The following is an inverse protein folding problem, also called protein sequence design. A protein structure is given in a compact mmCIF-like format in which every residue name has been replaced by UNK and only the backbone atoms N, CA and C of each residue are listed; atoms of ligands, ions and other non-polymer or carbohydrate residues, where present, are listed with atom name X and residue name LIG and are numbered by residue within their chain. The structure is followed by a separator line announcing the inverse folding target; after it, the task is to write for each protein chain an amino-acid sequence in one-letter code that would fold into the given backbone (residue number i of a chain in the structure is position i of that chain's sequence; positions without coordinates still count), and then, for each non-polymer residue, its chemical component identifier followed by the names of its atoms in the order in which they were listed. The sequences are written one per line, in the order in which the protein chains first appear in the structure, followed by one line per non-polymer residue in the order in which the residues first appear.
data_IF_614784012641
#
_entry.id   IF_614784012641
#
_cell.length_a   1.000
_cell.length_b   1.000
_cell.length_c   1.000
_cell.angle_alpha   90.00
_cell.angle_beta   90.00
_cell.angle_gamma   90.00
#
_symmetry.space_group_name_H-M   'P 1'
#
loop_
_entity.id
_entity.type
_entity.pdbx_description
1 polymer ?
#
# COMPACT_ATOMS: atom_id res chain seq x y z
N UNK A 1 -66.92 11.60 -13.39
CA UNK A 1 -66.15 11.14 -12.73
C UNK A 1 -65.70 10.92 -11.11
N UNK A 2 -65.72 10.08 -10.58
CA UNK A 2 -65.38 9.18 -9.09
C UNK A 2 -65.08 10.36 -7.99
N UNK A 3 -65.43 10.48 -7.22
CA UNK A 3 -64.60 11.21 -5.93
C UNK A 3 -63.64 10.88 -5.40
N UNK A 4 -63.80 9.32 -5.30
CA UNK A 4 -62.73 8.51 -4.76
C UNK A 4 -61.46 8.39 -5.33
N UNK A 5 -61.22 8.33 -6.87
CA UNK A 5 -60.22 8.67 -8.10
C UNK A 5 -59.47 9.94 -7.56
N UNK A 6 -60.41 10.99 -7.64
CA UNK A 6 -59.87 12.33 -7.01
C UNK A 6 -59.19 13.05 -5.91
N UNK A 7 -59.48 11.99 -5.01
CA UNK A 7 -58.87 11.82 -3.47
C UNK A 7 -57.95 11.21 -3.80
N UNK A 8 -57.84 9.84 -4.31
CA UNK A 8 -56.52 9.22 -4.48
C UNK A 8 -54.67 9.87 -5.60
N UNK A 9 -55.46 10.21 -6.17
CA UNK A 9 -54.69 11.18 -7.26
C UNK A 9 -54.03 12.63 -6.27
N UNK A 10 -54.68 13.04 -5.32
CA UNK A 10 -54.31 14.64 -5.02
C UNK A 10 -53.65 13.75 -3.44
N UNK A 11 -53.67 12.88 -3.03
CA UNK A 11 -52.99 12.28 -2.16
C UNK A 11 -51.21 11.75 -2.44
N UNK A 12 -51.53 11.05 -3.47
CA UNK A 12 -50.18 10.59 -4.39
C UNK A 12 -49.31 11.29 -4.85
N UNK A 13 -49.93 12.71 -5.25
CA UNK A 13 -49.50 13.79 -5.49
C UNK A 13 -48.45 14.47 -4.16
N UNK A 14 -49.47 15.10 -2.83
CA UNK A 14 -48.58 15.17 -2.03
C UNK A 14 -47.23 14.60 -1.67
N UNK A 15 -47.96 13.28 -1.69
CA UNK A 15 -46.74 12.04 -1.07
C UNK A 15 -45.35 12.30 -2.14
N UNK A 16 -45.89 12.50 -3.10
CA UNK A 16 -44.48 13.00 -4.03
C UNK A 16 -43.46 14.15 -3.58
N UNK A 17 -44.68 15.38 -3.56
CA UNK A 17 -44.17 16.81 -3.08
C UNK A 17 -43.35 16.48 -1.78
N UNK A 18 -43.97 15.57 -1.12
CA UNK A 18 -43.03 15.50 0.33
C UNK A 18 -41.44 14.30 0.33
N UNK A 19 -41.80 13.25 0.26
CA UNK A 19 -40.60 12.69 -0.83
C UNK A 19 -39.47 13.75 -1.28
N UNK A 20 -39.74 14.43 -2.88
CA UNK A 20 -39.29 15.44 -3.52
C UNK A 20 -38.32 16.43 -2.17
N UNK A 21 -38.97 16.82 -1.41
CA UNK A 21 -38.74 18.05 -0.52
C UNK A 21 -37.52 16.92 0.71
N UNK A 22 -38.33 16.06 1.10
CA UNK A 22 -36.83 15.37 2.22
C UNK A 22 -35.71 14.96 1.36
N UNK A 23 -35.65 14.57 0.02
CA UNK A 23 -34.46 14.12 -0.48
C UNK A 23 -33.89 15.24 -0.97
N UNK A 24 -34.59 16.47 -0.98
CA UNK A 24 -33.59 17.50 -0.78
C UNK A 24 -32.66 18.63 0.54
N UNK A 25 -33.80 18.35 1.47
CA UNK A 25 -32.88 18.49 2.94
C UNK A 25 -32.26 17.44 3.04
N UNK A 26 -32.00 16.08 3.00
CA UNK A 26 -30.96 15.63 2.97
C UNK A 26 -29.67 15.87 2.10
N UNK A 27 -30.18 16.19 1.19
CA UNK A 27 -28.84 16.88 0.07
C UNK A 27 -28.28 17.83 0.26
N UNK A 28 -29.02 18.50 1.34
CA UNK A 28 -28.43 19.65 1.86
C UNK A 28 -27.48 19.55 3.52
N UNK A 29 -28.15 18.74 4.03
CA UNK A 29 -27.35 18.15 5.08
C UNK A 29 -25.97 17.63 5.03
N UNK A 30 -26.22 16.59 3.87
CA UNK A 30 -24.91 16.30 3.27
C UNK A 30 -24.12 17.34 2.56
N UNK A 31 -24.46 18.35 1.90
CA UNK A 31 -23.68 19.29 1.69
C UNK A 31 -23.05 20.05 2.67
N UNK A 32 -23.73 20.43 3.95
CA UNK A 32 -23.19 21.28 5.23
C UNK A 32 -22.27 20.63 5.55
N UNK A 33 -22.42 19.08 5.97
CA UNK A 33 -21.29 17.86 6.44
C UNK A 33 -20.27 17.95 5.96
N UNK A 34 -19.95 17.84 4.23
CA UNK A 34 -18.65 17.89 3.62
C UNK A 34 -18.42 19.25 3.75
N UNK A 35 -19.05 20.35 3.72
CA UNK A 35 -18.30 21.72 3.65
C UNK A 35 -17.46 21.86 5.12
N UNK A 36 -18.37 21.50 6.68
CA UNK A 36 -17.74 21.70 7.59
C UNK A 36 -16.37 20.66 7.70
N UNK A 37 -16.39 19.45 6.84
CA UNK A 37 -15.15 18.39 7.19
C UNK A 37 -14.22 19.42 5.87
N UNK A 38 -14.49 20.33 5.38
CA UNK A 38 -13.27 20.75 4.11
C UNK A 38 -12.82 22.23 4.99
N UNK A 39 -13.97 22.42 5.91
CA UNK A 39 -13.05 23.36 6.59
C UNK A 39 -12.25 23.32 7.80
N UNK A 40 -12.67 22.12 8.52
CA UNK A 40 -11.34 21.80 9.31
C UNK A 40 -10.42 20.38 8.80
N UNK A 41 -10.47 20.10 7.66
CA UNK A 41 -8.88 19.71 6.92
C UNK A 41 -8.35 21.00 6.20
N UNK A 42 -8.68 22.20 6.14
CA UNK A 42 -8.27 23.35 5.06
C UNK A 42 -7.39 23.73 7.14
N UNK A 43 -8.14 23.79 8.07
CA UNK A 43 -7.60 24.37 8.90
C UNK A 43 -6.58 23.74 9.93
N UNK A 44 -6.57 22.14 9.60
CA UNK A 44 -5.26 21.53 10.00
C UNK A 44 -4.18 20.90 8.84
N UNK A 45 -4.28 21.47 7.60
CA UNK A 45 -2.94 22.12 6.47
C UNK A 45 -3.15 23.38 6.61
N UNK A 46 -3.55 24.48 7.57
CA UNK A 46 -2.42 25.75 7.54
C UNK A 46 -2.11 25.54 8.70
N UNK A 47 -2.60 24.84 10.06
CA UNK A 47 -1.86 24.40 11.46
C UNK A 47 -0.48 23.94 11.11
N UNK A 48 -0.69 22.88 10.13
CA UNK A 48 0.63 21.96 9.77
C UNK A 48 1.57 22.46 9.23
N UNK A 49 1.11 23.72 8.12
CA UNK A 49 1.66 24.22 6.99
C UNK A 49 2.98 25.38 7.97
N UNK A 50 1.98 25.77 9.04
CA UNK A 50 2.47 27.11 10.05
C UNK A 50 3.78 26.08 10.72
N UNK A 51 3.34 24.80 11.42
CA UNK A 51 4.31 24.20 12.44
C UNK A 51 6.05 24.03 11.19
N UNK A 52 5.37 23.08 9.94
CA UNK A 52 6.41 22.99 8.97
C UNK A 52 7.28 24.18 9.07
N UNK A 53 6.53 25.41 8.63
CA UNK A 53 7.47 27.02 8.35
C UNK A 53 8.10 27.16 9.75
N UNK A 54 7.50 26.65 10.79
CA UNK A 54 8.45 27.41 12.40
C UNK A 54 9.30 26.35 12.94
N UNK A 55 9.12 25.07 12.14
CA UNK A 55 9.97 24.04 12.32
C UNK A 55 11.62 24.55 12.31
N UNK A 56 12.57 24.97 12.82
CA UNK A 56 13.94 25.57 13.02
C UNK A 56 14.39 24.35 12.44
N UNK A 57 15.37 23.89 10.62
CA UNK A 57 15.79 23.46 10.36
C UNK A 57 17.19 23.04 10.92
N UNK A 58 17.03 22.18 11.90
CA UNK A 58 17.96 21.82 12.94
C UNK A 58 19.53 21.63 11.70
N UNK A 59 20.23 22.54 11.31
CA UNK A 59 21.61 22.37 10.65
C UNK A 59 22.53 22.15 12.11
N UNK A 60 23.28 21.18 12.08
CA UNK A 60 24.53 20.57 12.80
C UNK A 60 25.04 21.76 13.17
N UNK A 61 24.85 22.48 13.84
CA UNK A 61 25.11 24.35 14.27
C UNK A 61 26.92 23.98 14.84
N UNK A 62 26.77 22.96 15.61
CA UNK A 62 28.37 22.38 16.13
C UNK A 62 29.05 21.52 15.63
N UNK A 63 30.44 21.74 15.72
CA UNK A 63 31.27 20.78 14.63
C UNK A 63 31.33 19.50 15.44
N UNK A 64 30.63 19.48 16.35
CA UNK A 64 30.69 17.59 17.79
C UNK A 64 29.61 16.96 17.31
N UNK A 65 28.61 17.74 17.01
CA UNK A 65 27.29 16.82 16.51
C UNK A 65 27.41 16.68 14.76
N UNK A 66 28.08 17.46 14.49
CA UNK A 66 28.04 16.66 13.03
C UNK A 66 29.04 15.67 12.95
N UNK A 67 30.55 15.54 13.69
CA UNK A 67 31.22 14.70 14.11
C UNK A 67 30.55 13.25 14.15
N UNK A 68 29.94 13.90 15.39
CA UNK A 68 28.66 12.28 16.25
C UNK A 68 27.95 11.96 14.95
N UNK A 69 27.37 12.46 13.90
CA UNK A 69 26.41 12.42 12.70
C UNK A 69 27.29 11.58 11.54
N UNK A 70 27.72 11.85 11.37
CA UNK A 70 29.09 11.19 10.86
C UNK A 70 29.48 9.47 11.11
N UNK A 71 29.89 9.87 12.95
CA UNK A 71 30.46 8.46 13.40
C UNK A 71 29.18 7.57 12.86
N UNK A 72 27.64 7.82 13.10
CA UNK A 72 26.62 7.11 13.27
C UNK A 72 26.31 6.38 11.79
N UNK A 73 26.67 7.43 10.99
CA UNK A 73 26.62 7.21 9.67
C UNK A 73 27.49 6.01 8.83
N UNK A 74 28.43 5.94 9.36
CA UNK A 74 29.97 5.04 9.12
C UNK A 74 29.35 3.76 9.69
N UNK A 75 28.73 3.65 10.90
CA UNK A 75 28.50 2.94 11.47
C UNK A 75 27.85 2.16 10.93
N UNK A 76 26.66 2.53 10.73
CA UNK A 76 25.38 1.94 10.13
C UNK A 76 26.09 0.97 8.63
N UNK A 77 27.18 1.96 7.77
CA UNK A 77 27.41 1.67 6.45
C UNK A 77 28.78 0.25 6.81
N UNK A 78 29.02 0.34 7.90
CA UNK A 78 29.99 -0.86 8.13
C UNK A 78 29.59 -1.90 8.20
N UNK A 79 27.88 -2.12 9.51
CA UNK A 79 27.17 -2.78 9.37
C UNK A 79 26.30 -3.73 8.24
N UNK A 80 26.17 -2.54 7.26
CA UNK A 80 25.57 -3.11 5.93
C UNK A 80 26.22 -4.18 5.25
N UNK A 81 27.77 -3.24 5.16
CA UNK A 81 28.77 -4.03 4.07
C UNK A 81 29.21 -5.31 4.79
N UNK A 82 29.07 -5.26 6.04
CA UNK A 82 29.79 -6.31 7.33
C UNK A 82 28.11 -7.05 6.69
N UNK A 83 27.24 -6.96 6.48
CA UNK A 83 26.43 -7.90 6.29
C UNK A 83 26.32 -8.75 4.85
N UNK A 84 26.54 -7.12 4.14
CA UNK A 84 26.99 -8.05 2.23
C UNK A 84 27.92 -9.05 2.57
N UNK A 85 29.05 -8.76 3.04
CA UNK A 85 30.20 -9.68 3.18
C UNK A 85 29.83 -11.21 3.68
N UNK A 86 29.01 -11.26 4.63
CA UNK A 86 29.01 -12.73 5.88
C UNK A 86 28.18 -12.89 5.02
N UNK A 87 27.18 -12.62 4.22
CA UNK A 87 26.33 -12.92 3.40
C UNK A 87 26.55 -13.38 1.63
N UNK A 88 27.37 -13.59 1.17
CA UNK A 88 27.66 -14.23 -0.24
C UNK A 88 26.29 -14.77 -0.85
N UNK A 89 25.79 -15.42 0.03
CA UNK A 89 24.40 -15.85 -0.36
C UNK A 89 23.04 -15.65 0.45
N UNK A 90 22.87 -14.74 0.80
CA UNK A 90 21.69 -14.24 1.52
C UNK A 90 21.46 -12.83 1.77
N UNK A 91 20.56 -12.45 0.49
CA UNK A 91 20.34 -10.95 0.83
C UNK A 91 19.79 -10.47 1.73
N UNK A 92 20.36 -10.22 3.00
CA UNK A 92 20.00 -9.64 4.23
C UNK A 92 19.06 -8.93 4.35
N UNK A 93 18.03 -8.71 5.20
CA UNK A 93 16.98 -7.55 5.32
C UNK A 93 16.16 -6.87 4.13
N UNK A 94 15.05 -7.74 4.03
CA UNK A 94 13.59 -6.93 3.44
C UNK A 94 12.69 -8.36 4.37
N UNK A 95 12.36 -7.34 5.34
CA UNK A 95 10.81 -7.65 5.97
C UNK A 95 9.96 -6.73 4.72
N UNK A 96 9.37 -8.12 4.40
CA UNK A 96 8.53 -7.79 3.31
C UNK A 96 8.35 -9.19 2.51
N UNK A 97 8.19 -10.53 3.03
CA UNK A 97 6.85 -12.09 2.21
C UNK A 97 7.30 -10.96 0.74
N UNK A 98 8.37 -11.75 -0.05
CA UNK A 98 8.10 -11.25 -1.85
C UNK A 98 6.65 -12.26 -2.26
N UNK A 99 5.18 -11.15 -2.16
CA UNK A 99 4.71 -12.01 -2.72
C UNK A 99 4.77 -11.87 -4.21
N UNK A 100 4.68 -13.09 -4.67
CA UNK A 100 5.15 -13.55 -6.24
C UNK A 100 3.90 -13.06 -6.66
N UNK A 101 3.25 -12.16 -7.22
CA UNK A 101 2.01 -11.97 -8.04
C UNK A 101 1.74 -12.89 -9.24
N UNK A 102 1.34 -14.10 -9.25
CA UNK A 102 0.90 -14.35 -10.73
C UNK A 102 -0.50 -13.20 -11.28
N UNK A 103 -0.30 -12.65 -12.26
CA UNK A 103 -0.77 -11.90 -12.99
C UNK A 103 -2.51 -12.26 -12.11
N UNK A 104 -3.81 -11.44 -11.88
CA UNK A 104 -4.89 -11.88 -11.08
C UNK A 104 -5.79 -12.20 -12.63
N UNK A 105 -5.95 -11.70 -13.55
CA UNK A 105 -6.20 -12.35 -15.19
C UNK A 105 -5.93 -13.85 -15.12
N UNK A 106 -4.81 -14.06 -15.07
CA UNK A 106 -4.86 -15.34 -15.55
C UNK A 106 -5.49 -16.85 -14.39
N UNK A 107 -6.70 -16.49 -14.53
CA UNK A 107 -7.47 -17.79 -13.81
C UNK A 107 -6.98 -18.98 -14.53
N UNK A 108 -6.11 -19.88 -14.05
CA UNK A 108 -6.26 -21.74 -14.49
C UNK A 108 -4.45 -21.67 -13.57
N UNK A 109 -5.05 -22.13 -13.11
CA UNK A 109 -4.27 -23.41 -12.03
C UNK A 109 -3.10 -23.41 -12.50
N UNK A 110 -2.14 -23.78 -12.47
CA UNK A 110 -0.81 -24.37 -13.08
C UNK A 110 0.41 -23.58 -11.92
N UNK A 111 0.88 -24.98 -11.55
CA UNK A 111 2.26 -25.00 -10.27
C UNK A 111 3.05 -24.33 -11.29
N UNK A 112 3.99 -23.03 -10.32
CA UNK A 112 5.03 -22.57 -10.71
C UNK A 112 6.31 -23.24 -11.72
N UNK A 113 6.26 -22.79 -12.63
CA UNK A 113 7.72 -23.46 -13.64
C UNK A 113 8.94 -22.93 -13.28
N UNK A 114 9.99 -23.65 -13.87
CA UNK A 114 11.63 -23.25 -13.74
C UNK A 114 11.45 -22.36 -15.35
N UNK A 115 12.15 -21.26 -15.06
CA UNK A 115 11.95 -20.04 -16.31
C UNK A 115 10.88 -19.24 -16.48
N UNK A 116 9.68 -19.51 -15.68
CA UNK A 116 8.83 -18.47 -15.65
C UNK A 116 8.85 -17.40 -15.12
N UNK A 117 8.88 -16.19 -15.80
CA UNK A 117 8.71 -14.64 -15.77
C UNK A 117 7.85 -14.56 -14.30
N UNK A 118 8.30 -13.71 -13.54
CA UNK A 118 7.50 -12.91 -12.15
C UNK A 118 7.92 -11.78 -12.12
N UNK A 119 6.36 -11.54 -11.56
CA UNK A 119 6.58 -9.64 -10.97
C UNK A 119 6.70 -9.72 -9.09
N UNK A 120 7.85 -8.97 -8.97
CA UNK A 120 8.39 -9.42 -7.71
C UNK A 120 7.47 -8.04 -6.62
N UNK A 121 6.63 -8.11 -5.55
CA UNK A 121 5.82 -6.85 -5.07
C UNK A 121 7.08 -6.17 -4.64
N UNK A 122 6.99 -4.82 -4.67
CA UNK A 122 7.93 -4.01 -4.54
C UNK A 122 6.90 -3.31 -2.85
N UNK A 123 7.80 -2.13 -2.84
CA UNK A 123 7.60 -0.98 -0.95
C UNK A 123 6.30 0.03 -1.97
N UNK A 124 6.20 0.10 -3.31
CA UNK A 124 5.78 1.13 -4.04
C UNK A 124 4.23 0.87 -4.11
N UNK A 125 3.21 1.31 -4.07
CA UNK A 125 2.19 1.19 -5.04
C UNK A 125 1.61 1.04 -6.51
N UNK A 126 2.64 1.52 -7.35
CA UNK A 126 2.73 1.44 -8.33
C UNK A 126 3.23 0.13 -9.50
N UNK A 127 2.60 -0.73 -10.08
CA UNK A 127 3.42 -1.84 -10.57
C UNK A 127 4.13 -1.52 -11.09
N UNK A 128 4.21 -0.86 -12.26
CA UNK A 128 5.06 -0.22 -13.12
C UNK A 128 7.00 -0.15 -12.62
N UNK A 129 7.40 0.01 -11.73
CA UNK A 129 8.31 0.18 -10.56
C UNK A 129 8.68 -1.33 -9.31
N UNK A 130 7.65 -2.62 -10.42
CA UNK A 130 8.04 -3.54 -9.18
C UNK A 130 8.99 -4.30 -9.96
N UNK A 131 10.23 -4.91 -9.90
CA UNK A 131 11.16 -5.91 -10.47
C UNK A 131 10.73 -7.34 -11.07
N UNK A 132 11.06 -7.52 -12.24
CA UNK A 132 10.71 -8.66 -12.96
C UNK A 132 11.79 -9.41 -12.98
N UNK A 133 11.71 -10.35 -12.10
CA UNK A 133 12.75 -11.49 -12.50
C UNK A 133 11.96 -13.24 -12.93
N UNK A 134 13.18 -13.66 -13.08
CA UNK A 134 13.03 -15.30 -13.93
C UNK A 134 13.39 -15.66 -12.67
N UNK A 135 12.08 -17.41 -12.45
CA UNK A 135 12.58 -18.29 -11.52
C UNK A 135 13.76 -19.30 -12.12
N UNK A 136 14.69 -19.62 -11.46
CA UNK A 136 15.56 -20.63 -11.93
C UNK A 136 15.69 -21.78 -10.96
N UNK A 137 15.28 -21.84 -10.06
CA UNK A 137 15.02 -23.00 -8.66
C UNK A 137 13.74 -22.85 -7.93
N UNK A 138 12.84 -24.10 -8.02
CA UNK A 138 11.49 -24.21 -7.12
C UNK A 138 11.69 -25.07 -6.38
N UNK A 139 11.57 -24.61 -5.10
CA UNK A 139 12.17 -25.52 -3.74
C UNK A 139 10.36 -26.21 -3.16
N UNK A 140 9.57 -27.43 -3.33
CA UNK A 140 8.88 -27.93 -3.15
C UNK A 140 8.83 -27.99 -1.44
N UNK A 141 7.76 -28.16 -0.51
CA UNK A 141 7.59 -28.80 0.71
C UNK A 141 7.40 -30.00 0.76
N UNK A 142 7.34 -30.90 1.84
CA UNK A 142 6.42 -32.29 1.79
C UNK A 142 5.55 -32.50 1.28
N UNK A 143 4.74 -31.34 1.02
CA UNK A 143 2.91 -31.52 0.61
C UNK A 143 3.18 -31.58 -0.83
N UNK A 144 4.30 -31.43 -1.98
CA UNK A 144 4.15 -30.95 -3.13
C UNK A 144 3.80 -29.43 -3.77
N UNK A 145 3.78 -28.49 -2.59
CA UNK A 145 3.60 -27.04 -2.33
C UNK A 145 4.78 -26.27 -2.44
N UNK A 146 5.19 -25.36 -3.11
CA UNK A 146 6.09 -24.72 -3.29
C UNK A 146 6.50 -23.90 -2.11
N UNK A 147 6.88 -24.07 -1.22
CA UNK A 147 7.24 -23.51 -0.54
C UNK A 147 8.27 -21.40 -0.21
N UNK A 148 8.90 -22.17 -1.62
CA UNK A 148 10.16 -21.11 -1.71
C UNK A 148 10.70 -20.98 -3.31
N UNK A 149 11.43 -20.54 -3.99
CA UNK A 149 11.81 -20.04 -5.19
C UNK A 149 12.97 -19.18 -5.06
N UNK A 150 14.11 -20.04 -5.99
CA UNK A 150 15.03 -18.55 -6.28
C UNK A 150 15.33 -17.92 -7.62
N UNK A 151 14.97 -17.23 -7.57
CA UNK A 151 15.22 -16.04 -8.87
C UNK A 151 16.22 -15.01 -9.17
N UNK A 152 16.42 -14.93 -10.61
CA UNK A 152 17.50 -13.89 -11.37
C UNK A 152 17.00 -12.89 -11.42
N UNK A 153 16.97 -11.83 -10.49
CA UNK A 153 17.16 -10.10 -11.16
C UNK A 153 17.59 -9.43 -11.40
N UNK A 154 17.78 -9.17 -12.77
CA UNK A 154 19.05 -8.69 -13.83
C UNK A 154 20.33 -9.35 -13.06
N UNK A 155 21.37 -9.27 -12.24
CA UNK A 155 22.72 -9.66 -12.36
C UNK A 155 22.82 -10.50 -10.88
N UNK A 156 21.65 -10.14 -10.08
CA UNK A 156 21.98 -10.56 -8.83
C UNK A 156 20.81 -12.22 -8.38
N UNK A 157 21.14 -13.29 -7.85
CA UNK A 157 20.16 -14.37 -7.64
C UNK A 157 19.51 -14.05 -6.12
N UNK A 158 18.29 -14.12 -5.94
CA UNK A 158 16.94 -13.84 -4.94
C UNK A 158 16.61 -14.76 -4.33
N UNK A 159 16.27 -15.06 -3.19
CA UNK A 159 15.61 -16.48 -2.81
C UNK A 159 14.42 -15.97 -2.12
N UNK A 160 13.28 -16.25 -2.59
CA UNK A 160 11.22 -16.09 -1.78
C UNK A 160 11.55 -16.80 -1.02
N UNK A 161 10.41 -16.52 -0.02
CA UNK A 161 10.50 -17.87 0.93
C UNK A 161 8.51 -17.49 1.22
N UNK A 162 7.94 -18.23 1.80
CA UNK A 162 6.56 -17.47 1.69
C UNK A 162 6.87 -17.84 3.37
N UNK A 163 6.07 -16.78 4.08
CA UNK A 163 6.16 -17.17 5.46
C UNK A 163 4.45 -17.69 6.41
N UNK A 164 3.93 -18.31 5.08
CA UNK A 164 2.79 -19.00 5.25
C UNK A 164 2.31 -20.11 6.32
N UNK A 165 3.94 -20.53 7.16
CA UNK A 165 3.50 -21.70 7.80
C UNK A 165 3.51 -21.46 8.89
N UNK A 166 4.13 -19.69 9.37
CA UNK A 166 4.62 -19.34 10.93
C UNK A 166 3.32 -19.09 11.64
N UNK A 167 1.91 -19.70 11.60
CA UNK A 167 0.38 -20.03 12.27
C UNK A 167 -0.06 -21.15 12.05
N UNK A 168 0.06 -22.12 12.28
CA UNK A 168 -0.68 -22.98 12.90
C UNK A 168 -0.17 -23.67 14.19
#
# INVERSE_FOLDING_TARGET
MDMRRMQSVLTSEQQRQIAGAKKKDERKLELVKVQTENDVLLGKHIVKAQQMRNEDINLLDTTEELQFYCLQKQEELITIKAAERACPMVGGFYERLVKCVKDPSWKNSRTWKIRDVVLIHGTQKSKLLWNLGIIKEVIDGRDNLIRACVMKIAKRLFMCQDWYLMFN
#
